data_IF_710102152193
#
_entry.id   IF_710102152193
#
_cell.length_a   1.000
_cell.length_b   1.000
_cell.length_c   1.000
_cell.angle_alpha   90.00
_cell.angle_beta   90.00
_cell.angle_gamma   90.00
#
_symmetry.space_group_name_H-M   'P 1'
#
loop_
_entity.id
_entity.type
_entity.pdbx_description
1 polymer ?
#
# COMPACT_ATOMS: atom_id res chain seq x y z
N UNK A 1 -11.44 -35.21 12.05
CA UNK A 1 -11.60 -35.31 10.84
C UNK A 1 -12.73 -34.37 10.32
N UNK A 2 -14.09 -34.58 10.38
CA UNK A 2 -15.42 -33.31 9.90
C UNK A 2 -15.49 -32.45 10.73
N UNK A 3 -15.08 -31.73 11.68
CA UNK A 3 -15.15 -30.39 12.44
C UNK A 3 -14.51 -29.37 11.63
N UNK A 4 -15.80 -29.12 11.64
CA UNK A 4 -15.66 -27.76 11.02
C UNK A 4 -14.42 -26.83 11.89
N UNK A 5 -14.15 -26.77 13.02
CA UNK A 5 -12.84 -25.89 13.54
C UNK A 5 -11.87 -27.01 14.17
N UNK A 6 -11.52 -27.68 13.28
CA UNK A 6 -10.72 -28.79 13.10
C UNK A 6 -8.67 -28.37 13.75
N UNK A 7 -8.57 -26.76 13.32
CA UNK A 7 -7.25 -26.43 14.19
C UNK A 7 -7.47 -26.15 16.00
N UNK A 8 -8.96 -26.47 16.42
CA UNK A 8 -8.85 -25.96 17.55
C UNK A 8 -9.30 -27.25 18.62
N UNK A 9 -10.07 -28.33 17.54
CA UNK A 9 -10.59 -29.42 18.25
C UNK A 9 -9.22 -30.64 18.91
N UNK A 10 -9.49 -30.90 20.28
CA UNK A 10 -8.73 -31.45 20.70
C UNK A 10 -8.52 -32.86 19.90
N UNK A 11 -6.82 -32.99 19.69
CA UNK A 11 -6.25 -34.13 19.19
C UNK A 11 -6.23 -35.62 19.86
N UNK A 12 -7.18 -36.80 19.39
CA UNK A 12 -7.24 -38.42 19.85
C UNK A 12 -6.11 -38.54 21.10
N UNK A 13 -6.76 -39.15 21.96
CA UNK A 13 -5.75 -39.43 23.23
C UNK A 13 -5.03 -38.77 23.96
N UNK A 14 -3.51 -39.05 24.13
CA UNK A 14 -2.51 -37.90 25.12
C UNK A 14 -1.91 -37.73 23.72
N UNK A 15 -2.27 -37.36 22.14
CA UNK A 15 -1.49 -36.79 21.44
C UNK A 15 -1.50 -35.05 21.78
N UNK A 16 -2.90 -34.38 21.93
CA UNK A 16 -3.04 -33.35 22.31
C UNK A 16 -1.77 -32.81 23.55
N UNK A 17 -1.87 -33.22 24.60
CA UNK A 17 -0.70 -32.63 25.35
C UNK A 17 1.00 -33.16 24.88
N UNK A 18 0.99 -34.25 23.93
CA UNK A 18 2.62 -34.34 23.57
C UNK A 18 3.14 -33.75 22.35
N UNK A 19 2.01 -32.47 22.01
CA UNK A 19 2.40 -31.93 20.25
C UNK A 19 2.60 -31.04 21.10
N UNK A 20 3.77 -30.09 20.05
CA UNK A 20 3.63 -29.07 19.90
C UNK A 20 2.64 -28.17 18.84
N UNK A 21 2.20 -26.83 19.14
CA UNK A 21 1.46 -26.51 18.06
C UNK A 21 2.10 -26.29 16.62
N UNK A 22 2.86 -26.19 16.54
CA UNK A 22 3.66 -26.61 14.93
C UNK A 22 3.66 -27.85 14.56
N UNK A 23 3.86 -28.99 15.29
CA UNK A 23 3.53 -30.34 14.95
C UNK A 23 1.64 -30.39 14.45
N UNK A 24 0.63 -29.45 15.71
CA UNK A 24 -0.61 -29.52 15.61
C UNK A 24 -0.95 -29.02 13.80
N UNK A 25 -0.26 -28.08 13.90
CA UNK A 25 -0.47 -27.24 12.28
C UNK A 25 0.08 -28.92 11.01
N UNK A 26 1.45 -29.54 11.45
CA UNK A 26 1.64 -29.97 10.45
C UNK A 26 0.03 -31.72 10.60
N UNK A 27 -0.31 -31.96 11.57
CA UNK A 27 -1.11 -32.96 11.36
C UNK A 27 -2.43 -31.90 10.77
N UNK A 28 -2.98 -30.98 10.79
CA UNK A 28 -3.94 -30.32 10.29
C UNK A 28 -3.84 -30.06 8.85
N UNK A 29 -2.52 -29.76 8.35
CA UNK A 29 -2.08 -30.11 7.54
C UNK A 29 -2.44 -31.10 6.55
N UNK A 30 -1.82 -31.83 7.09
CA UNK A 30 -2.48 -33.86 6.29
C UNK A 30 -3.49 -33.97 6.20
N UNK A 31 -4.35 -33.04 7.39
CA UNK A 31 -6.22 -34.07 7.40
C UNK A 31 -7.12 -33.17 7.00
N UNK A 32 -6.96 -32.03 7.35
CA UNK A 32 -7.97 -30.82 6.87
C UNK A 32 -6.75 -29.32 6.16
N UNK A 33 -6.27 -29.20 5.18
CA UNK A 33 -5.52 -28.17 4.16
C UNK A 33 -6.35 -27.09 4.39
N UNK A 34 -7.35 -27.28 3.99
CA UNK A 34 -8.45 -25.69 3.89
C UNK A 34 -8.00 -25.21 5.45
N UNK A 35 -8.17 -25.47 6.75
CA UNK A 35 -7.73 -24.92 7.81
C UNK A 35 -6.22 -24.68 8.37
N UNK A 36 -5.60 -24.96 7.31
CA UNK A 36 -4.00 -24.39 7.23
C UNK A 36 -4.04 -23.17 7.86
N UNK A 37 -4.58 -22.23 6.94
CA UNK A 37 -4.58 -20.74 7.15
C UNK A 37 -5.15 -20.43 8.36
N UNK A 38 -5.66 -20.81 9.26
CA UNK A 38 -6.08 -20.88 10.46
C UNK A 38 -4.79 -21.09 11.82
N UNK A 39 -4.60 -22.27 11.37
CA UNK A 39 -3.54 -22.84 12.37
C UNK A 39 -2.30 -21.70 11.86
N UNK A 40 -1.72 -21.22 10.98
CA UNK A 40 -0.59 -20.10 11.15
C UNK A 40 -1.48 -19.06 11.19
N UNK A 41 -2.35 -18.25 11.12
CA UNK A 41 -2.83 -17.42 12.14
C UNK A 41 -2.97 -17.18 13.94
N UNK A 42 -3.06 -18.31 14.08
CA UNK A 42 -3.26 -18.78 15.82
C UNK A 42 -1.72 -19.21 15.73
N UNK A 43 -0.84 -19.67 15.40
CA UNK A 43 0.63 -19.91 15.22
C UNK A 43 1.37 -18.15 15.68
N UNK A 44 1.30 -17.79 14.74
CA UNK A 44 1.63 -16.30 14.69
C UNK A 44 1.21 -15.48 16.12
N UNK A 45 0.02 -15.39 15.97
CA UNK A 45 -0.58 -15.14 17.22
C UNK A 45 -0.03 -15.70 18.54
N UNK A 46 -0.12 -16.56 19.05
CA UNK A 46 0.66 -16.76 19.73
C UNK A 46 2.47 -16.95 20.48
N UNK A 47 2.64 -16.92 19.19
CA UNK A 47 4.31 -16.79 19.50
C UNK A 47 4.96 -15.72 19.01
N UNK A 48 4.42 -14.34 18.39
CA UNK A 48 4.70 -12.94 17.72
C UNK A 48 3.91 -12.09 18.17
N UNK A 49 2.47 -12.48 18.46
CA UNK A 49 1.18 -11.76 18.95
C UNK A 49 0.58 -10.84 17.62
N UNK A 50 -1.13 -10.82 18.13
CA UNK A 50 -2.18 -10.34 17.51
C UNK A 50 -1.78 -9.57 16.31
N UNK A 51 -1.10 -8.12 16.59
CA UNK A 51 -0.92 -7.40 15.89
C UNK A 51 -0.46 -7.63 14.48
N UNK A 52 0.43 -9.14 14.31
CA UNK A 52 1.49 -9.21 13.00
C UNK A 52 -0.14 -10.59 12.38
N UNK A 53 -1.45 -10.36 12.57
CA UNK A 53 -2.18 -10.78 11.97
C UNK A 53 -3.46 -10.37 11.63
N UNK A 54 -3.13 -9.09 12.48
CA UNK A 54 -4.55 -7.96 12.44
C UNK A 54 -4.04 -7.49 10.88
N UNK A 55 -4.93 -6.90 9.85
CA UNK A 55 -4.74 -5.93 8.87
C UNK A 55 -4.53 -4.34 9.47
N UNK A 56 -3.15 -3.98 9.31
CA UNK A 56 -3.42 -2.55 9.43
C UNK A 56 -4.39 -1.15 9.45
N UNK A 57 -4.69 -0.47 10.68
CA UNK A 57 -5.55 0.18 9.85
C UNK A 57 -4.63 1.31 8.64
N UNK A 58 -5.12 1.52 7.95
CA UNK A 58 -4.23 2.14 7.32
C UNK A 58 -4.81 4.09 7.67
N UNK A 59 -3.32 4.80 7.77
CA UNK A 59 -3.74 6.08 8.24
C UNK A 59 -2.71 7.26 7.33
N UNK A 60 -3.61 7.85 6.94
CA UNK A 60 -2.79 8.70 5.84
C UNK A 60 -1.72 9.58 6.71
N UNK A 61 -2.59 10.20 7.65
CA UNK A 61 -1.66 11.23 8.24
C UNK A 61 -0.37 10.08 9.06
N UNK A 62 -0.38 9.28 9.29
CA UNK A 62 1.02 9.00 9.90
C UNK A 62 2.22 8.39 8.77
N UNK A 63 1.82 8.10 7.70
CA UNK A 63 2.49 7.90 6.18
C UNK A 63 2.72 9.17 6.07
N UNK A 64 1.95 10.43 5.99
CA UNK A 64 2.41 11.84 5.49
C UNK A 64 3.54 12.49 6.61
N UNK A 65 3.27 11.74 8.12
CA UNK A 65 4.57 12.32 8.40
C UNK A 65 6.26 11.66 8.41
N UNK A 66 6.02 10.42 7.96
CA UNK A 66 7.17 8.79 7.40
C UNK A 66 7.14 9.24 6.05
N UNK A 67 6.88 10.37 5.18
CA UNK A 67 6.95 10.68 3.93
C UNK A 67 8.08 12.20 3.98
N UNK A 68 8.74 12.34 2.24
CA UNK A 68 9.66 13.44 2.19
C UNK A 68 9.01 14.08 0.92
N UNK A 69 9.54 14.57 0.58
CA UNK A 69 9.76 15.91 -0.29
C UNK A 69 10.48 15.21 -2.05
N UNK A 70 11.19 14.27 -1.53
CA UNK A 70 11.70 13.10 -3.00
C UNK A 70 11.18 11.72 -2.88
N UNK A 71 10.42 11.00 -2.13
CA UNK A 71 10.08 10.13 -2.08
C UNK A 71 8.82 10.09 -2.50
N UNK A 72 8.36 9.60 -3.53
CA UNK A 72 7.01 9.00 -3.98
C UNK A 72 5.94 8.84 -2.96
N UNK A 73 4.38 8.53 -2.92
CA UNK A 73 3.49 7.61 -1.72
C UNK A 73 2.72 7.30 -3.42
N UNK A 74 2.96 6.04 -3.18
CA UNK A 74 2.19 4.84 -3.99
C UNK A 74 1.54 4.37 -3.58
N UNK A 75 0.21 5.06 -4.10
CA UNK A 75 -1.14 3.56 -4.07
C UNK A 75 -1.00 3.05 -5.18
N UNK A 76 -1.43 1.42 -4.40
CA UNK A 76 -1.48 0.20 -5.26
C UNK A 76 -2.79 -0.04 -5.26
N UNK A 77 -3.42 0.09 -5.93
CA UNK A 77 -4.99 0.03 -6.72
C UNK A 77 -5.59 -1.32 -6.56
N UNK A 78 -6.45 -2.02 -5.91
CA UNK A 78 -7.26 -2.74 -5.88
C UNK A 78 -8.82 -2.62 -6.79
N UNK A 79 -8.92 -3.48 -7.72
CA UNK A 79 -10.42 -3.10 -7.85
C UNK A 79 -11.23 -2.78 -7.35
N UNK A 80 -12.23 -1.55 -7.99
CA UNK A 80 -12.85 -0.55 -6.79
C UNK A 80 -12.52 -0.13 -6.01
N UNK A 81 -11.28 0.43 -5.72
CA UNK A 81 -10.85 1.49 -5.01
C UNK A 81 -10.29 2.41 -5.38
N UNK A 82 -10.52 3.40 -4.98
CA UNK A 82 -10.20 5.08 -5.79
C UNK A 82 -9.39 5.68 -4.14
N UNK A 83 -8.64 5.95 -4.20
CA UNK A 83 -8.19 7.10 -3.35
C UNK A 83 -8.27 8.28 -3.20
N UNK A 84 -8.41 8.77 -3.90
CA UNK A 84 -8.48 10.11 -4.18
C UNK A 84 -9.79 10.58 -3.10
N UNK A 85 -10.47 10.67 -2.66
CA UNK A 85 -11.78 11.08 -1.92
C UNK A 85 -10.74 10.96 -0.53
N UNK A 86 -10.00 10.13 -0.34
CA UNK A 86 -8.82 9.97 1.40
C UNK A 86 -8.42 11.08 1.08
N UNK A 87 -7.82 10.83 -0.02
CA UNK A 87 -6.58 11.88 0.14
C UNK A 87 -6.87 13.24 -0.35
N UNK A 88 -8.14 13.61 -0.77
CA UNK A 88 -8.73 15.14 -0.78
C UNK A 88 -9.01 15.79 0.44
N UNK A 89 -10.02 14.53 0.91
CA UNK A 89 -10.28 14.94 2.87
C UNK A 89 -8.57 15.21 3.34
N UNK A 90 -7.67 14.03 3.25
CA UNK A 90 -5.97 14.61 3.85
C UNK A 90 -5.61 16.04 3.53
N UNK A 91 -6.19 16.69 2.33
CA UNK A 91 -5.29 18.10 1.73
C UNK A 91 -6.10 18.87 2.34
N UNK A 92 -7.65 18.55 2.88
CA UNK A 92 -8.08 19.68 3.28
C UNK A 92 -7.99 20.24 5.01
N UNK A 93 -7.32 18.59 5.78
CA UNK A 93 -7.13 18.53 6.91
C UNK A 93 -5.96 19.61 7.52
N UNK A 94 -4.99 19.33 6.28
CA UNK A 94 -3.80 20.00 5.96
C UNK A 94 -3.66 21.66 5.50
N UNK A 95 -4.75 21.64 5.31
CA UNK A 95 -5.11 23.15 4.61
C UNK A 95 -4.43 23.31 2.91
N UNK A 96 -4.21 22.92 2.44
CA UNK A 96 -3.42 22.26 1.27
C UNK A 96 -4.89 22.55 -0.13
N UNK A 97 -6.00 21.68 0.20
CA UNK A 97 -6.95 21.96 -0.42
C UNK A 97 -7.04 22.67 -1.49
N UNK A 98 -6.99 24.10 -1.00
CA UNK A 98 -7.60 25.40 -1.65
C UNK A 98 -7.16 26.09 -3.01
N UNK A 99 -5.97 25.37 -3.00
CA UNK A 99 -4.86 26.28 -4.26
C UNK A 99 -3.23 25.14 -4.16
N UNK A 100 -2.85 24.49 -3.51
CA UNK A 100 -1.69 23.49 -3.59
C UNK A 100 -1.97 22.11 -3.03
N UNK A 101 -2.61 22.15 -3.45
CA UNK A 101 -3.12 20.31 -3.84
C UNK A 101 -3.98 20.16 -5.56
N UNK A 102 -3.10 19.41 -6.56
CA UNK A 102 -3.50 19.10 -7.68
C UNK A 102 -3.60 17.78 -8.08
N UNK A 103 -4.38 17.38 -8.78
CA UNK A 103 -5.06 16.13 -8.82
C UNK A 103 -4.91 16.14 -10.29
N UNK A 104 -4.50 14.43 -11.11
CA UNK A 104 -4.30 14.84 -12.68
C UNK A 104 -4.44 13.19 -12.75
N UNK A 105 -5.53 12.70 -13.41
CA UNK A 105 -5.82 11.57 -14.03
C UNK A 105 -4.48 11.15 -15.51
N UNK A 106 -3.74 10.98 -15.53
CA UNK A 106 -2.76 10.80 -16.83
C UNK A 106 -3.48 9.64 -17.56
N UNK A 107 -3.49 10.38 -18.61
CA UNK A 107 -4.05 9.89 -19.99
C UNK A 107 -3.52 10.42 -21.45
N UNK A 108 -4.00 10.35 -22.28
CA UNK A 108 -3.24 10.70 -23.61
C UNK A 108 -3.67 12.32 -23.73
N UNK A 109 -2.56 12.95 -23.80
CA UNK A 109 -2.10 14.52 -24.11
C UNK A 109 -1.79 14.84 -22.76
N UNK A 110 -2.22 14.47 -21.49
CA UNK A 110 -1.63 15.24 -19.97
C UNK A 110 -0.37 15.34 -19.76
N UNK A 111 0.48 14.44 -20.20
CA UNK A 111 2.09 14.80 -20.14
C UNK A 111 2.65 16.34 -19.83
N UNK A 112 2.39 16.96 -20.64
CA UNK A 112 2.75 18.37 -20.64
C UNK A 112 2.38 19.02 -19.54
N UNK A 113 1.06 19.20 -19.15
CA UNK A 113 0.64 19.40 -17.80
C UNK A 113 0.77 19.01 -16.49
N UNK A 114 1.09 17.65 -16.30
CA UNK A 114 1.77 16.65 -15.47
C UNK A 114 2.99 17.29 -14.73
N UNK A 115 3.99 17.31 -16.42
CA UNK A 115 5.82 18.13 -15.79
C UNK A 115 5.33 19.57 -15.60
N UNK A 116 3.91 20.45 -15.67
CA UNK A 116 4.34 21.61 -15.25
C UNK A 116 3.61 21.88 -13.54
N UNK A 117 2.67 20.82 -13.26
CA UNK A 117 2.33 20.57 -11.70
C UNK A 117 3.43 20.48 -11.04
N UNK A 118 4.21 19.06 -11.66
CA UNK A 118 5.65 18.97 -10.54
C UNK A 118 6.63 20.13 -10.44
N UNK A 119 6.78 20.66 -11.52
CA UNK A 119 7.83 21.52 -11.61
C UNK A 119 7.54 22.77 -10.83
N UNK A 120 6.06 23.36 -10.99
CA UNK A 120 5.72 24.13 -9.93
C UNK A 120 5.18 24.16 -8.55
N UNK A 121 4.92 22.33 -8.19
CA UNK A 121 5.25 21.98 -6.86
C UNK A 121 6.50 21.81 -6.42
N UNK A 122 7.45 21.13 -6.91
CA UNK A 122 8.73 21.31 -6.60
C UNK A 122 9.33 22.98 -5.89
N UNK A 123 8.56 24.06 -6.75
CA UNK A 123 9.18 25.19 -6.15
C UNK A 123 8.21 25.69 -5.13
N UNK A 124 7.03 25.50 -5.52
CA UNK A 124 6.17 26.30 -4.21
C UNK A 124 5.35 25.65 -3.65
N UNK A 125 5.77 24.32 -2.98
CA UNK A 125 5.35 23.21 -2.16
C UNK A 125 4.23 22.43 -1.99
N UNK A 126 3.34 22.71 -3.55
CA UNK A 126 2.43 21.97 -3.75
C UNK A 126 2.33 20.46 -3.53
N UNK A 127 1.08 19.81 -3.32
CA UNK A 127 0.76 18.70 -3.54
C UNK A 127 0.19 17.82 -5.31
N UNK A 128 1.08 17.48 -5.37
CA UNK A 128 0.50 16.32 -7.07
C UNK A 128 0.14 15.46 -6.85
N UNK A 129 -1.38 14.83 -6.94
CA UNK A 129 -1.79 13.86 -7.47
C UNK A 129 -1.65 13.13 -8.53
N UNK A 130 -0.80 12.02 -9.40
CA UNK A 130 -0.89 11.79 -10.23
C UNK A 130 -1.72 10.49 -10.57
N UNK A 131 -3.03 10.68 -10.80
CA UNK A 131 -3.76 9.67 -10.77
C UNK A 131 -3.73 8.82 -11.96
N UNK A 132 -4.14 7.15 -11.95
CA UNK A 132 -3.78 6.03 -13.18
C UNK A 132 -2.48 5.90 -13.72
N UNK A 133 -1.79 5.63 -13.25
CA UNK A 133 -0.28 6.15 -13.78
C UNK A 133 0.13 4.82 -14.64
N UNK A 134 -0.50 3.49 -14.32
CA UNK A 134 -0.74 2.58 -15.54
C UNK A 134 -1.31 2.68 -16.81
N UNK A 135 -1.96 3.94 -16.92
CA UNK A 135 -2.73 4.02 -18.34
C UNK A 135 -2.08 4.67 -19.16
N UNK A 136 -0.80 5.59 -18.65
CA UNK A 136 0.03 5.77 -19.71
C UNK A 136 1.51 5.14 -19.27
N UNK A 137 1.65 4.54 -19.75
CA UNK A 137 2.73 3.83 -19.83
C UNK A 137 4.18 4.63 -20.25
N UNK A 138 3.95 5.42 -21.42
CA UNK A 138 4.79 6.32 -22.07
C UNK A 138 5.58 7.05 -21.01
N UNK A 139 4.38 7.48 -20.08
CA UNK A 139 4.91 9.03 -19.08
C UNK A 139 5.36 8.07 -17.89
N UNK A 140 5.63 7.03 -17.89
CA UNK A 140 6.31 6.43 -16.72
C UNK A 140 7.85 6.55 -17.03
N UNK A 141 8.19 6.41 -17.99
CA UNK A 141 9.81 6.41 -18.44
C UNK A 141 10.33 8.23 -18.01
N UNK A 142 9.41 9.44 -18.37
CA UNK A 142 9.33 10.52 -17.72
C UNK A 142 9.63 10.64 -16.39
N UNK A 143 8.21 10.17 -15.83
CA UNK A 143 8.08 10.51 -13.99
C UNK A 143 9.30 9.62 -13.61
N UNK A 144 9.92 8.52 -14.38
CA UNK A 144 10.77 8.38 -13.39
C UNK A 144 12.13 9.01 -13.57
N UNK A 145 12.72 10.10 -14.54
CA UNK A 145 13.57 11.34 -14.78
C UNK A 145 13.21 12.14 -13.53
N UNK A 146 11.80 12.51 -13.72
CA UNK A 146 11.81 13.50 -12.70
C UNK A 146 11.86 13.03 -11.05
N UNK A 147 11.22 11.86 -11.21
CA UNK A 147 11.61 11.24 -9.46
C UNK A 147 13.15 10.99 -9.15
N UNK A 148 14.12 10.95 -10.24
CA UNK A 148 15.37 10.73 -10.22
C UNK A 148 16.01 12.48 -9.74
N UNK A 149 15.70 13.25 -10.71
CA UNK A 149 16.07 14.99 -10.09
C UNK A 149 15.64 15.39 -8.99
N UNK A 150 14.30 14.76 -8.11
CA UNK A 150 14.02 15.13 -6.99
C UNK A 150 15.31 14.96 -5.93
N UNK A 151 16.14 13.82 -6.14
CA UNK A 151 17.14 13.45 -5.43
C UNK A 151 18.01 14.08 -5.07
N UNK A 152 18.36 14.94 -6.47
CA UNK A 152 19.31 15.98 -6.63
C UNK A 152 18.99 17.63 -6.33
N UNK A 153 18.00 18.08 -6.77
CA UNK A 153 17.68 19.21 -6.89
C UNK A 153 16.99 19.98 -5.63
N UNK A 154 17.03 21.07 -5.44
CA UNK A 154 16.09 22.00 -4.48
C UNK A 154 14.57 21.92 -4.57
N UNK A 155 14.25 21.22 -3.63
CA UNK A 155 12.72 20.78 -3.58
C UNK A 155 11.98 21.67 -2.53
N UNK A 156 10.92 22.66 -2.51
CA UNK A 156 10.27 22.34 -0.98
C UNK A 156 10.31 21.54 -0.23
N UNK A 157 9.87 21.94 0.79
CA UNK A 157 9.83 20.89 2.33
C UNK A 157 8.18 20.31 1.90
N UNK A 158 7.40 21.14 1.51
CA UNK A 158 5.58 20.70 1.85
C UNK A 158 5.71 19.88 0.58
N UNK A 159 6.43 20.26 -0.32
CA UNK A 159 6.34 19.12 -1.55
C UNK A 159 5.71 17.75 -1.37
N UNK A 160 5.06 17.44 -2.06
CA UNK A 160 4.50 15.45 -1.80
C UNK A 160 3.89 14.92 -3.23
N UNK A 161 4.91 13.71 -3.79
CA UNK A 161 4.27 13.16 -5.20
C UNK A 161 3.51 12.06 -4.62
N UNK A 162 2.25 12.25 -5.06
CA UNK A 162 1.39 11.31 -4.85
C UNK A 162 0.89 10.45 -6.28
N UNK A 163 1.35 9.43 -6.14
CA UNK A 163 0.67 8.27 -7.16
C UNK A 163 -0.18 7.43 -7.15
N UNK A 164 -0.84 6.59 -8.18
CA UNK A 164 -1.95 5.90 -7.84
C UNK A 164 -1.87 5.11 -9.21
N UNK A 165 -1.70 3.64 -8.97
CA UNK A 165 -1.32 2.74 -10.14
C UNK A 165 -2.32 1.11 -10.23
N UNK A 166 -2.96 0.75 -10.54
CA UNK A 166 -2.87 -0.96 -10.64
C UNK A 166 -1.39 -1.37 -10.90
N UNK A 167 -1.42 -2.26 -10.53
CA UNK A 167 0.03 -3.33 -10.68
C UNK A 167 0.34 -3.53 -12.20
N UNK A 168 1.27 -3.26 -12.51
CA UNK A 168 1.94 -3.46 -13.66
C UNK A 168 3.15 -3.62 -14.06
N UNK A 169 3.96 -4.61 -14.95
CA UNK A 169 5.25 -5.08 -14.96
C UNK A 169 5.66 -3.66 -15.65
N UNK A 170 5.42 -2.78 -16.47
CA UNK A 170 5.72 -1.56 -17.02
C UNK A 170 6.47 -0.28 -16.19
N UNK A 171 5.67 -0.46 -14.59
CA UNK A 171 6.19 0.62 -13.81
C UNK A 171 7.63 0.52 -13.56
N UNK A 172 7.82 1.82 -13.50
CA UNK A 172 9.57 1.48 -13.38
C UNK A 172 9.85 1.26 -11.70
N UNK A 173 10.61 0.37 -11.66
CA UNK A 173 11.47 -0.32 -10.68
C UNK A 173 12.27 0.35 -9.72
N UNK A 174 12.67 1.41 -10.51
CA UNK A 174 13.24 2.68 -9.49
C UNK A 174 12.33 3.20 -8.86
N UNK A 175 11.15 3.90 -9.02
CA UNK A 175 10.41 5.03 -8.61
C UNK A 175 9.96 3.96 -7.65
N UNK A 176 9.37 2.34 -7.57
CA UNK A 176 9.16 1.76 -6.67
C UNK A 176 9.68 1.07 -5.37
N UNK A 177 11.12 1.09 -5.59
CA UNK A 177 12.36 0.95 -4.92
C UNK A 177 12.49 2.18 -3.97
N UNK A 178 12.59 3.43 -4.38
CA UNK A 178 12.41 4.74 -3.36
C UNK A 178 11.13 5.29 -2.92
N UNK A 179 10.24 4.73 -3.15
CA UNK A 179 8.49 5.13 -2.85
C UNK A 179 8.30 4.49 -1.98
N UNK A 180 7.12 5.11 -1.13
CA UNK A 180 6.29 4.42 0.51
C UNK A 180 5.14 3.72 -0.53
N UNK A 181 5.08 2.72 -0.06
CA UNK A 181 3.77 1.84 -0.67
C UNK A 181 2.92 1.98 0.16
N UNK A 182 1.31 2.07 -0.70
CA UNK A 182 0.34 2.03 0.11
C UNK A 182 -0.42 1.29 -0.66
N UNK A 183 -1.03 0.24 0.20
CA UNK A 183 -1.76 -0.56 -0.51
C UNK A 183 -3.30 -0.17 0.59
N UNK A 184 -4.75 -0.61 -0.10
CA UNK A 184 -5.62 -0.12 0.46
C UNK A 184 -6.64 -1.69 0.48
N UNK A 185 -6.15 -2.62 0.93
CA UNK A 185 -6.85 -3.47 0.96
C UNK A 185 -7.98 -3.72 1.60
N UNK A 186 -9.67 -3.50 0.95
CA UNK A 186 -10.94 -3.83 1.82
C UNK A 186 -10.66 -4.71 2.88
N UNK A 187 -11.26 -4.46 3.98
CA UNK A 187 -10.99 -5.42 5.17
C UNK A 187 -11.87 -6.72 4.45
N UNK A 188 -11.81 -7.71 3.61
CA UNK A 188 -12.77 -9.24 4.10
C UNK A 188 -13.79 -8.99 4.89
N UNK A 189 -14.78 -8.26 4.94
CA UNK A 189 -16.17 -8.72 5.67
C UNK A 189 -16.21 -10.46 5.85
N UNK A 190 -14.99 -10.97 6.91
CA UNK A 190 -15.40 -12.07 7.21
C UNK A 190 -16.76 -12.65 7.51
#
# INVERSE_FOLDING_TARGET
YTSEDAEKTPLPGTIDSLITEFGRMLIVRCLRPDRITHCVLNFVTLNIGSKFVEPPILQLNSILEESNKRSPLIFLLSPGVDPAPKLQQLAEDKMMAQSRYFTLSLGQGQAPRARKLLEAGMKKGHWVFLANCHLSISWLSELEKIVEQLQTVAVHNDFRLWLSSSPTNDFPISILQIGLKITNESQKVS
#
